data_IF_808712145335
#
_entry.id   IF_808712145335
#
_cell.length_a   1.000
_cell.length_b   1.000
_cell.length_c   1.000
_cell.angle_alpha   90.00
_cell.angle_beta   90.00
_cell.angle_gamma   90.00
#
_symmetry.space_group_name_H-M   'P 1'
#
loop_
_entity.id
_entity.type
_entity.pdbx_description
1 polymer ?
#
# COMPACT_ATOMS: atom_id res chain seq x y z
N UNK A 1 -39.92 5.32 20.02
CA UNK A 1 -39.38 4.33 20.66
C UNK A 1 -39.82 2.92 20.41
N UNK A 2 -40.58 2.84 18.90
CA UNK A 2 -41.42 1.85 18.82
C UNK A 2 -40.27 0.91 17.62
N UNK A 3 -39.71 1.32 16.97
CA UNK A 3 -38.85 0.56 15.52
C UNK A 3 -37.54 -0.31 16.42
N UNK A 4 -36.95 0.58 17.34
CA UNK A 4 -35.72 -0.53 17.54
C UNK A 4 -35.60 -2.05 18.09
N UNK A 5 -36.66 -2.29 18.17
CA UNK A 5 -37.35 -3.73 18.71
C UNK A 5 -37.45 -4.59 17.40
N UNK A 6 -37.81 -4.26 16.19
CA UNK A 6 -38.00 -4.57 14.99
C UNK A 6 -36.73 -5.08 14.18
N UNK A 7 -35.38 -4.32 14.34
CA UNK A 7 -34.23 -4.23 14.01
C UNK A 7 -33.56 -5.68 14.86
N UNK A 8 -33.73 -5.53 16.47
CA UNK A 8 -33.45 -6.47 17.19
C UNK A 8 -33.91 -8.38 16.76
N UNK A 9 -35.18 -8.14 16.49
CA UNK A 9 -36.13 -9.21 16.18
C UNK A 9 -35.69 -9.86 15.12
N UNK A 10 -35.70 -8.92 13.87
CA UNK A 10 -35.39 -9.32 12.65
C UNK A 10 -33.41 -9.64 12.68
N UNK A 11 -32.26 -9.16 13.61
CA UNK A 11 -31.45 -9.52 13.66
C UNK A 11 -31.45 -10.92 14.21
N UNK A 12 -31.94 -11.12 15.40
CA UNK A 12 -32.34 -12.66 16.56
C UNK A 12 -32.94 -13.35 15.63
N UNK A 13 -33.59 -13.09 14.38
CA UNK A 13 -34.12 -14.25 13.79
C UNK A 13 -33.65 -14.42 12.67
N UNK A 14 -32.29 -13.93 11.94
CA UNK A 14 -31.28 -14.17 11.13
C UNK A 14 -30.39 -14.89 11.61
N UNK A 15 -30.29 -14.67 13.27
CA UNK A 15 -29.01 -15.17 13.68
C UNK A 15 -29.42 -16.77 14.31
N UNK A 16 -30.80 -16.97 14.17
CA UNK A 16 -31.45 -18.08 14.63
C UNK A 16 -31.44 -19.26 13.22
N UNK A 17 -31.48 -18.33 12.38
CA UNK A 17 -31.33 -19.79 11.14
C UNK A 17 -30.32 -20.13 10.55
N UNK A 18 -29.11 -19.61 11.27
CA UNK A 18 -27.15 -19.66 10.72
C UNK A 18 -27.12 -20.50 11.56
N UNK A 19 -27.50 -21.65 12.51
CA UNK A 19 -27.30 -22.42 13.15
C UNK A 19 -27.34 -24.06 12.57
N UNK A 20 -26.20 -24.17 12.31
CA UNK A 20 -25.72 -26.01 11.84
C UNK A 20 -25.35 -26.89 12.77
N UNK A 21 -26.07 -28.05 13.07
CA UNK A 21 -25.94 -29.31 14.06
C UNK A 21 -24.70 -29.72 13.89
N UNK A 22 -24.75 -29.95 14.99
CA UNK A 22 -23.12 -30.66 16.15
C UNK A 22 -22.82 -31.97 15.38
N UNK A 23 -21.43 -32.12 14.62
CA UNK A 23 -21.07 -33.48 14.49
C UNK A 23 -19.67 -33.49 13.87
N UNK A 24 -18.77 -33.97 14.77
CA UNK A 24 -17.51 -34.82 14.99
C UNK A 24 -16.31 -34.34 14.42
N UNK A 25 -15.00 -35.39 15.08
CA UNK A 25 -14.28 -34.92 14.65
C UNK A 25 -12.99 -35.32 13.53
N UNK A 26 -12.25 -34.55 12.76
CA UNK A 26 -11.30 -34.61 11.95
C UNK A 26 -9.98 -34.00 12.19
N UNK A 27 -8.96 -33.53 12.50
CA UNK A 27 -7.94 -33.13 12.59
C UNK A 27 -7.76 -32.47 11.04
N UNK A 28 -8.45 -31.19 10.40
CA UNK A 28 -8.52 -30.46 8.98
C UNK A 28 -8.37 -29.29 9.52
N UNK A 29 -7.15 -28.45 8.77
CA UNK A 29 -7.26 -27.01 8.61
C UNK A 29 -8.68 -26.37 9.13
N UNK A 30 -8.60 -25.88 10.23
CA UNK A 30 -9.58 -25.44 10.68
C UNK A 30 -10.32 -23.91 9.67
N UNK A 31 -9.45 -23.37 8.99
CA UNK A 31 -9.80 -22.53 7.97
C UNK A 31 -9.94 -23.44 6.70
N UNK A 32 -9.73 -24.30 6.41
CA UNK A 32 -10.24 -24.65 4.90
C UNK A 32 -11.87 -25.16 5.09
N UNK A 33 -12.39 -25.84 6.49
CA UNK A 33 -13.60 -26.13 6.28
C UNK A 33 -14.02 -25.11 6.51
N UNK A 34 -13.77 -23.95 7.42
CA UNK A 34 -14.77 -22.93 7.95
C UNK A 34 -14.85 -22.40 6.17
N UNK A 35 -13.37 -22.18 5.51
CA UNK A 35 -14.21 -22.19 4.14
C UNK A 35 -14.98 -21.97 3.25
N UNK A 36 -15.07 -23.64 3.08
CA UNK A 36 -16.39 -24.28 2.55
C UNK A 36 -17.38 -24.38 3.28
N UNK A 37 -17.55 -23.67 4.71
CA UNK A 37 -18.44 -23.58 5.35
C UNK A 37 -19.41 -21.98 5.37
N UNK A 38 -18.40 -21.19 5.62
CA UNK A 38 -18.93 -19.81 5.23
C UNK A 38 -18.69 -19.54 3.89
N UNK A 39 -18.02 -19.52 3.03
CA UNK A 39 -18.30 -19.24 1.44
C UNK A 39 -17.38 -17.75 1.41
N UNK A 40 -18.42 -16.94 0.71
CA UNK A 40 -18.35 -15.42 0.60
C UNK A 40 -18.28 -14.86 1.78
N UNK A 41 -18.34 -15.34 3.14
CA UNK A 41 -18.51 -14.53 3.96
C UNK A 41 -16.87 -14.65 4.76
N UNK A 42 -16.07 -15.07 4.25
CA UNK A 42 -14.37 -15.27 4.43
C UNK A 42 -14.08 -14.50 3.47
N UNK A 43 -14.66 -13.45 2.77
CA UNK A 43 -14.52 -11.67 2.57
C UNK A 43 -14.97 -10.93 3.82
N UNK A 44 -15.23 -11.16 4.77
CA UNK A 44 -15.51 -10.22 6.27
C UNK A 44 -14.22 -9.38 6.54
N UNK A 45 -13.52 -9.99 6.87
CA UNK A 45 -12.10 -9.61 7.45
C UNK A 45 -11.37 -8.56 5.85
N UNK A 46 -11.33 -8.51 5.37
CA UNK A 46 -10.64 -7.32 4.07
C UNK A 46 -11.88 -6.79 3.94
N UNK A 47 -13.33 -6.75 3.70
CA UNK A 47 -14.13 -5.88 3.78
C UNK A 47 -14.35 -4.82 5.34
N UNK A 48 -13.76 -5.81 5.91
CA UNK A 48 -14.14 -4.64 7.71
C UNK A 48 -12.82 -3.86 7.42
N UNK A 49 -11.76 -4.66 7.21
CA UNK A 49 -10.57 -3.69 7.44
C UNK A 49 -10.77 -2.25 6.36
N UNK A 50 -11.32 -2.83 4.41
CA UNK A 50 -11.08 -1.44 4.09
C UNK A 50 -12.54 -0.18 4.05
N UNK A 51 -13.41 -1.12 4.53
CA UNK A 51 -14.34 0.17 5.11
C UNK A 51 -13.93 0.72 6.39
N UNK A 52 -13.47 0.33 7.31
CA UNK A 52 -13.14 0.76 8.15
C UNK A 52 -11.89 1.53 8.12
N UNK A 53 -11.36 1.57 7.22
CA UNK A 53 -9.78 2.05 7.09
C UNK A 53 -10.03 3.74 6.01
N UNK A 54 -11.34 3.84 5.20
CA UNK A 54 -12.21 4.93 5.26
C UNK A 54 -13.06 5.43 6.05
N UNK A 55 -13.70 5.03 7.25
CA UNK A 55 -14.63 5.34 7.94
C UNK A 55 -14.09 5.97 9.05
N UNK A 56 -12.54 5.31 9.38
CA UNK A 56 -11.88 6.17 10.45
C UNK A 56 -10.83 6.95 10.01
N UNK A 57 -10.10 6.69 9.17
CA UNK A 57 -8.71 7.50 8.43
C UNK A 57 -7.60 7.12 9.22
N UNK A 58 -7.52 5.43 9.86
CA UNK A 58 -6.91 5.41 10.52
C UNK A 58 -6.66 3.45 10.18
N UNK A 59 -5.59 3.21 9.55
CA UNK A 59 -5.10 2.05 8.92
C UNK A 59 -4.72 1.23 9.50
N UNK A 60 -3.89 1.43 10.70
CA UNK A 60 -3.69 0.74 11.88
C UNK A 60 -4.63 -0.06 12.61
N UNK A 61 -5.85 0.95 12.83
CA UNK A 61 -6.79 0.13 13.90
C UNK A 61 -7.92 -0.24 13.05
N UNK A 62 -7.77 0.31 11.51
CA UNK A 62 -8.99 -0.88 10.68
C UNK A 62 -8.08 -2.50 10.58
N UNK A 63 -6.74 -2.42 10.09
CA UNK A 63 -6.31 -3.69 10.08
C UNK A 63 -6.77 -4.58 11.09
N UNK A 64 -6.11 -3.90 12.40
CA UNK A 64 -6.15 -4.50 13.54
C UNK A 64 -7.37 -5.63 13.84
N UNK A 65 -8.67 -4.33 13.57
CA UNK A 65 -10.13 -5.07 13.62
C UNK A 65 -10.09 -5.75 12.22
N UNK A 66 -9.64 -5.64 11.39
CA UNK A 66 -9.91 -6.64 9.95
C UNK A 66 -9.22 -8.17 10.62
N UNK A 67 -8.41 -8.05 11.16
CA UNK A 67 -7.46 -9.65 11.70
C UNK A 67 -8.41 -10.25 12.68
N UNK A 68 -8.92 -9.32 14.09
CA UNK A 68 -9.51 -9.73 15.01
C UNK A 68 -10.81 -10.31 14.45
N UNK A 69 -11.77 -9.82 13.14
CA UNK A 69 -12.68 -10.39 12.60
C UNK A 69 -12.28 -11.90 11.79
N UNK A 70 -11.13 -11.89 11.20
CA UNK A 70 -10.98 -12.90 10.96
C UNK A 70 -10.32 -14.04 11.86
N UNK A 71 -9.89 -13.81 12.62
CA UNK A 71 -9.66 -14.91 13.94
C UNK A 71 -10.89 -15.09 14.54
N UNK A 72 -11.89 -14.01 14.57
CA UNK A 72 -13.33 -14.56 15.07
C UNK A 72 -14.08 -15.46 14.37
N UNK A 73 -14.09 -15.34 12.82
CA UNK A 73 -14.43 -16.69 11.91
C UNK A 73 -14.14 -17.80 12.29
N UNK A 74 -12.43 -17.94 12.40
CA UNK A 74 -12.01 -18.95 12.92
C UNK A 74 -12.37 -20.16 14.35
N UNK A 75 -12.60 -19.11 15.21
CA UNK A 75 -13.21 -19.23 17.11
C UNK A 75 -14.63 -19.52 16.95
N UNK A 76 -15.50 -19.25 16.23
CA UNK A 76 -17.22 -19.25 15.95
C UNK A 76 -17.68 -20.87 16.49
N UNK A 77 -16.80 -21.56 15.22
CA UNK A 77 -16.79 -23.00 15.01
C UNK A 77 -17.20 -23.73 16.37
N UNK A 78 -16.60 -23.53 17.72
CA UNK A 78 -16.92 -24.21 18.50
C UNK A 78 -17.40 -23.68 19.98
N UNK A 79 -17.35 -21.95 20.24
CA UNK A 79 -17.37 -21.59 21.31
C UNK A 79 -18.73 -20.53 21.48
N UNK A 80 -19.29 -20.16 22.25
CA UNK A 80 -20.41 -19.65 22.54
C UNK A 80 -19.63 -17.57 22.07
N UNK A 81 -20.73 -16.89 21.26
CA UNK A 81 -19.83 -15.71 20.91
C UNK A 81 -19.44 -14.88 21.60
N UNK A 82 -19.72 -14.40 23.14
CA UNK A 82 -18.85 -13.73 23.96
C UNK A 82 -17.41 -14.65 24.23
N UNK A 83 -17.06 -16.09 24.54
CA UNK A 83 -15.89 -16.78 24.27
C UNK A 83 -15.23 -16.25 23.17
N UNK A 84 -15.70 -16.51 22.05
CA UNK A 84 -14.93 -16.52 20.57
C UNK A 84 -15.01 -15.23 20.39
N UNK A 85 -15.44 -14.07 20.94
CA UNK A 85 -14.78 -12.73 20.80
C UNK A 85 -13.09 -12.71 21.74
N UNK A 86 -13.17 -13.34 23.17
CA UNK A 86 -12.36 -13.53 24.00
C UNK A 86 -11.10 -14.22 23.41
N UNK A 87 -11.64 -15.74 22.74
CA UNK A 87 -10.47 -16.20 22.03
C UNK A 87 -9.99 -15.72 20.93
N UNK A 88 -10.64 -15.02 20.28
CA UNK A 88 -10.51 -14.43 18.86
C UNK A 88 -9.49 -12.84 19.17
N UNK A 89 -9.16 -12.89 20.23
CA UNK A 89 -8.37 -11.51 20.85
C UNK A 89 -7.13 -12.26 21.01
N UNK A 90 -7.35 -13.68 21.85
CA UNK A 90 -5.70 -14.51 22.74
C UNK A 90 -5.42 -14.49 20.90
N UNK A 91 -5.88 -15.47 20.06
CA UNK A 91 -5.34 -16.51 19.17
C UNK A 91 -4.91 -15.36 18.03
N UNK A 92 -5.46 -13.91 18.03
CA UNK A 92 -4.68 -12.81 17.10
C UNK A 92 -3.14 -12.25 18.28
N UNK A 93 -3.12 -12.06 19.57
CA UNK A 93 -1.90 -11.91 20.11
C UNK A 93 -0.70 -13.44 20.40
N UNK A 94 -1.36 -14.29 19.89
CA UNK A 94 -0.66 -15.57 19.87
C UNK A 94 0.23 -15.39 18.08
N UNK A 95 -1.27 -15.32 17.64
CA UNK A 95 -0.31 -15.28 16.08
C UNK A 95 0.81 -14.23 15.91
N UNK A 96 0.62 -12.88 16.91
CA UNK A 96 1.40 -11.90 16.53
C UNK A 96 2.79 -12.48 17.05
N UNK A 97 2.83 -12.94 18.21
CA UNK A 97 4.12 -13.34 19.18
C UNK A 97 4.43 -14.63 17.63
N UNK A 98 3.88 -15.98 17.24
CA UNK A 98 4.32 -16.55 16.84
C UNK A 98 4.97 -15.89 15.47
N UNK A 99 4.54 -14.89 14.81
CA UNK A 99 5.30 -14.26 13.46
C UNK A 99 6.07 -13.83 13.76
N UNK A 100 6.39 -12.91 14.74
CA UNK A 100 7.23 -12.36 15.15
C UNK A 100 8.13 -13.00 15.71
N UNK A 101 8.00 -13.98 16.15
CA UNK A 101 9.03 -14.88 16.43
C UNK A 101 9.70 -15.71 15.50
N UNK A 102 9.19 -15.83 14.41
CA UNK A 102 9.52 -16.40 13.06
C UNK A 102 11.15 -15.81 12.72
N UNK A 103 11.98 -16.78 12.29
CA UNK A 103 13.14 -16.31 11.71
C UNK A 103 13.25 -15.35 10.15
N UNK A 104 12.31 -16.12 9.61
CA UNK A 104 12.15 -15.39 8.27
C UNK A 104 11.40 -13.88 8.42
N UNK A 105 10.48 -13.66 9.12
CA UNK A 105 9.64 -12.47 9.61
C UNK A 105 10.27 -11.82 10.04
N UNK A 106 11.24 -12.04 11.18
CA UNK A 106 11.95 -11.04 11.48
C UNK A 106 12.74 -10.67 10.80
N UNK A 107 13.55 -11.38 10.39
CA UNK A 107 14.50 -11.00 9.25
C UNK A 107 14.07 -9.65 8.51
N UNK A 108 12.89 -10.02 7.48
CA UNK A 108 11.47 -8.87 6.68
C UNK A 108 11.65 -7.32 7.67
N UNK A 109 11.57 -7.92 8.58
CA UNK A 109 10.95 -6.47 10.05
C UNK A 109 12.63 -5.95 10.24
N UNK A 110 13.69 -6.54 10.43
CA UNK A 110 14.90 -5.96 10.00
C UNK A 110 15.63 -5.59 8.83
N UNK A 111 15.23 -5.86 8.04
CA UNK A 111 15.40 -5.65 6.40
C UNK A 111 14.90 -4.11 6.20
N UNK A 112 13.36 -4.16 6.55
CA UNK A 112 12.74 -3.35 6.35
C UNK A 112 13.28 -1.38 7.25
N UNK A 113 13.68 -2.25 8.58
CA UNK A 113 14.23 -1.08 9.22
C UNK A 113 15.63 -1.05 8.70
N UNK A 114 16.56 -1.70 8.55
CA UNK A 114 17.85 -1.39 7.58
C UNK A 114 18.15 -0.66 6.24
N UNK A 115 16.86 -0.94 5.62
CA UNK A 115 16.61 0.20 4.30
C UNK A 115 16.56 1.22 4.70
N UNK A 116 15.34 1.64 5.75
CA UNK A 116 14.00 2.32 6.46
C UNK A 116 15.35 3.60 7.06
N UNK A 117 16.40 3.04 7.77
CA UNK A 117 17.30 3.53 8.25
C UNK A 117 18.69 4.39 6.64
N UNK A 118 18.88 3.50 6.40
CA UNK A 118 19.51 3.61 4.81
C UNK A 118 18.84 4.40 3.99
N UNK A 119 17.73 4.52 3.83
CA UNK A 119 16.70 5.83 3.08
C UNK A 119 16.99 6.98 3.85
N UNK A 120 16.66 6.78 5.22
CA UNK A 120 17.22 8.36 5.60
C UNK A 120 18.16 9.21 6.15
N UNK A 121 19.30 8.15 6.02
CA UNK A 121 20.37 8.71 5.91
C UNK A 121 20.81 9.05 3.96
N UNK A 122 20.33 8.52 3.25
CA UNK A 122 20.48 9.33 2.19
C UNK A 122 19.98 10.19 1.38
N UNK A 123 18.80 9.93 2.05
CA UNK A 123 17.80 11.57 2.45
C UNK A 123 18.59 12.88 2.89
N UNK A 124 18.78 12.76 4.20
CA UNK A 124 19.37 13.81 4.94
C UNK A 124 20.89 13.66 3.88
N UNK A 125 21.81 13.03 3.77
CA UNK A 125 22.77 13.73 2.63
C UNK A 125 22.62 13.99 1.68
N UNK A 126 21.45 14.33 1.09
CA UNK A 126 20.83 15.32 -0.01
C UNK A 126 21.43 14.32 -1.53
N UNK A 127 21.86 13.39 -1.47
CA UNK A 127 22.43 12.39 -2.35
C UNK A 127 21.26 12.44 -3.60
N UNK A 128 19.96 12.15 -2.95
CA UNK A 128 18.72 11.31 -4.12
C UNK A 128 18.82 13.03 -4.65
N UNK A 129 18.62 13.94 -3.81
CA UNK A 129 17.85 15.39 -4.05
C UNK A 129 19.13 15.92 -5.51
N UNK A 130 20.26 16.24 -5.13
CA UNK A 130 21.14 16.39 -5.75
C UNK A 130 21.20 16.00 -7.49
N UNK A 131 20.87 14.54 -7.17
CA UNK A 131 20.58 13.73 -8.75
C UNK A 131 19.51 14.46 -9.40
N UNK A 132 18.43 14.59 -8.37
CA UNK A 132 17.78 15.23 -8.90
C UNK A 132 16.96 16.34 -9.63
N UNK A 133 17.84 17.07 -8.75
CA UNK A 133 18.03 18.58 -9.21
C UNK A 133 18.78 18.62 -10.27
N UNK A 134 19.56 17.75 -10.36
CA UNK A 134 20.88 17.80 -11.41
C UNK A 134 20.26 17.52 -12.83
N UNK A 135 19.01 16.33 -12.88
CA UNK A 135 18.06 15.86 -13.86
C UNK A 135 17.24 17.20 -14.06
N UNK A 136 16.52 17.71 -13.33
CA UNK A 136 15.74 18.95 -13.14
C UNK A 136 16.70 19.80 -14.06
N UNK A 137 17.77 20.30 -14.22
CA UNK A 137 18.02 21.33 -15.15
C UNK A 137 18.09 20.96 -16.66
N UNK A 138 17.96 19.64 -17.05
CA UNK A 138 17.22 19.14 -18.25
C UNK A 138 16.00 19.53 -18.61
N UNK A 139 15.00 19.95 -17.88
CA UNK A 139 13.44 20.23 -17.72
C UNK A 139 13.42 21.25 -19.03
N UNK A 140 13.56 21.59 -19.90
CA UNK A 140 13.12 22.52 -20.95
C UNK A 140 12.04 22.57 -21.47
N UNK A 141 11.09 22.17 -21.48
CA UNK A 141 9.61 22.26 -22.16
C UNK A 141 8.37 21.06 -21.72
N UNK A 142 7.80 20.93 -21.27
CA UNK A 142 6.22 20.22 -20.63
C UNK A 142 6.74 18.97 -20.68
N UNK A 143 7.06 18.47 -22.07
CA UNK A 143 7.13 17.03 -22.32
C UNK A 143 8.25 16.30 -21.58
N UNK A 144 9.88 16.99 -21.58
CA UNK A 144 10.88 17.15 -21.28
C UNK A 144 11.02 16.93 -19.03
N UNK A 145 9.97 17.47 -19.07
CA UNK A 145 9.54 17.97 -17.49
C UNK A 145 8.81 16.66 -16.78
N UNK A 146 8.37 16.29 -17.59
CA UNK A 146 7.21 15.20 -17.22
C UNK A 146 7.75 13.86 -17.46
N UNK A 147 9.05 13.72 -18.69
CA UNK A 147 10.05 12.08 -18.37
C UNK A 147 11.27 12.43 -17.74
N UNK A 148 11.41 14.29 -17.38
CA UNK A 148 12.62 13.78 -15.83
C UNK A 148 11.72 12.84 -14.37
N UNK A 149 10.64 13.86 -14.48
CA UNK A 149 9.96 13.70 -12.96
C UNK A 149 9.85 11.90 -13.58
N UNK A 150 9.05 11.49 -14.29
CA UNK A 150 9.21 9.76 -14.52
C UNK A 150 10.71 9.06 -14.72
N UNK A 151 11.53 9.06 -15.19
CA UNK A 151 13.27 9.01 -15.14
C UNK A 151 13.63 9.43 -13.81
N UNK A 152 13.35 10.35 -12.70
CA UNK A 152 13.37 10.86 -11.62
C UNK A 152 13.16 9.34 -10.99
N UNK A 153 11.64 9.19 -11.34
CA UNK A 153 11.03 8.05 -9.98
C UNK A 153 11.76 6.59 -10.42
N UNK A 154 12.11 6.54 -11.16
CA UNK A 154 13.04 4.98 -11.60
C UNK A 154 13.94 4.94 -10.93
N UNK A 155 14.47 6.22 -10.86
CA UNK A 155 16.00 5.90 -9.71
C UNK A 155 15.96 5.60 -8.11
N UNK A 156 14.75 6.01 -7.44
CA UNK A 156 14.26 6.13 -6.10
C UNK A 156 14.10 4.92 -6.27
N UNK A 157 14.31 3.37 -6.97
CA UNK A 157 13.77 2.29 -6.86
C UNK A 157 13.17 1.39 -5.73
N UNK A 158 14.48 1.64 -4.62
CA UNK A 158 14.45 0.96 -3.71
C UNK A 158 13.00 0.73 -2.09
N UNK A 159 11.90 2.46 -2.42
CA UNK A 159 11.12 2.58 -1.64
C UNK A 159 10.24 3.43 -2.07
N UNK A 160 8.99 3.30 -2.17
CA UNK A 160 7.85 3.93 -3.23
C UNK A 160 7.72 4.99 -1.76
N UNK A 161 7.53 5.21 -0.70
CA UNK A 161 6.86 6.52 0.15
C UNK A 161 8.45 7.35 -0.17
N UNK A 162 9.94 6.95 -0.04
CA UNK A 162 10.94 7.79 -0.53
C UNK A 162 10.88 8.33 -1.71
N UNK A 163 11.12 7.12 -2.93
CA UNK A 163 10.41 7.95 -3.90
C UNK A 163 9.52 9.43 -3.90
N UNK A 164 8.04 8.59 -3.66
CA UNK A 164 7.40 9.81 -3.55
C UNK A 164 7.68 11.20 -3.21
N UNK A 165 7.93 11.14 -1.91
CA UNK A 165 7.99 12.35 -0.81
C UNK A 165 9.41 12.78 -1.69
N UNK A 166 10.76 12.20 -1.77
CA UNK A 166 11.59 13.12 -2.62
C UNK A 166 11.74 13.94 -4.02
N UNK A 167 11.10 13.05 -5.00
CA UNK A 167 10.50 13.75 -6.30
C UNK A 167 9.21 14.50 -6.30
N UNK A 168 8.30 14.12 -5.92
CA UNK A 168 7.00 14.35 -5.84
C UNK A 168 7.37 16.28 -4.88
N UNK A 169 7.97 16.42 -3.97
CA UNK A 169 8.47 17.52 -3.51
C UNK A 169 9.56 18.80 -4.96
N UNK A 170 10.61 18.13 -4.93
CA UNK A 170 11.36 18.65 -5.51
C UNK A 170 11.39 18.75 -6.94
N UNK A 171 10.33 18.11 -7.65
CA UNK A 171 10.06 18.20 -9.61
C UNK A 171 8.72 19.29 -9.06
N UNK A 172 8.14 19.25 -8.27
CA UNK A 172 7.07 20.85 -8.01
C UNK A 172 7.03 21.77 -8.12
N UNK A 173 8.55 22.75 -8.23
CA UNK A 173 8.88 23.82 -8.56
C UNK A 173 8.78 24.00 -10.23
N UNK A 174 9.57 22.77 -10.82
CA UNK A 174 9.71 22.82 -12.20
C UNK A 174 8.62 22.72 -13.30
N UNK A 175 7.33 21.76 -12.72
CA UNK A 175 6.53 21.21 -13.35
C UNK A 175 5.66 22.31 -12.76
N UNK A 176 5.73 23.72 -12.24
CA UNK A 176 4.66 24.89 -11.65
C UNK A 176 5.81 25.26 -12.60
N UNK A 177 6.47 25.77 -12.97
CA UNK A 177 7.16 26.73 -13.77
C UNK A 177 6.81 26.12 -15.24
N UNK A 178 6.51 25.08 -15.97
CA UNK A 178 6.48 24.08 -16.75
C UNK A 178 4.73 24.07 -17.06
N UNK A 179 3.56 24.77 -15.82
CA UNK A 179 2.45 25.26 -15.56
C UNK A 179 1.97 23.68 -15.90
N UNK A 180 2.39 22.66 -15.17
CA UNK A 180 2.08 21.29 -15.19
C UNK A 180 0.81 21.34 -13.71
N UNK A 181 -0.21 20.38 -14.31
CA UNK A 181 -0.96 20.41 -13.21
C UNK A 181 -0.53 19.62 -11.54
N UNK A 182 -0.84 19.49 -10.58
CA UNK A 182 -0.87 19.10 -9.26
C UNK A 182 -1.39 17.84 -9.30
N UNK A 183 -1.93 17.34 -10.33
CA UNK A 183 -2.85 16.01 -10.17
C UNK A 183 -1.75 15.33 -11.06
N UNK A 184 -1.27 16.09 -12.36
CA UNK A 184 -0.45 14.87 -13.32
C UNK A 184 0.92 15.18 -12.47
N UNK A 185 1.59 15.57 -11.68
CA UNK A 185 2.35 15.50 -11.15
C UNK A 185 1.96 14.25 -10.07
N UNK A 186 1.53 14.69 -9.40
CA UNK A 186 0.90 13.59 -8.55
C UNK A 186 0.82 12.02 -9.17
N UNK A 187 -0.09 12.09 -10.28
CA UNK A 187 -0.22 10.95 -11.19
C UNK A 187 0.95 9.79 -11.66
N UNK A 188 1.84 10.63 -11.96
CA UNK A 188 3.30 10.60 -12.46
C UNK A 188 4.10 10.05 -11.50
N UNK A 189 4.33 10.61 -10.05
CA UNK A 189 4.61 10.09 -8.95
C UNK A 189 4.32 8.63 -8.41
N UNK A 190 3.34 9.12 -8.13
CA UNK A 190 2.31 7.79 -7.52
C UNK A 190 2.43 6.67 -8.49
N UNK A 191 2.51 6.63 -9.90
CA UNK A 191 2.22 5.85 -10.66
C UNK A 191 3.54 5.09 -11.28
N UNK A 192 4.85 5.66 -10.67
CA UNK A 192 6.34 5.00 -10.60
C UNK A 192 6.27 4.61 -9.86
N UNK A 193 5.73 5.16 -8.37
CA UNK A 193 7.00 4.62 -6.81
C UNK A 193 6.49 3.06 -6.80
N UNK A 194 5.29 2.73 -6.89
CA UNK A 194 4.83 1.41 -6.37
C UNK A 194 5.46 0.39 -7.30
N UNK A 195 5.10 0.35 -8.52
CA UNK A 195 5.47 -0.18 -10.02
C UNK A 195 6.67 -0.19 -10.27
N UNK A 196 7.71 0.43 -9.68
CA UNK A 196 9.18 0.54 -9.98
C UNK A 196 9.92 -0.57 -8.40
N UNK A 197 9.20 -0.41 -7.49
CA UNK A 197 9.81 -1.12 -6.26
C UNK A 197 9.47 -2.18 -6.09
N UNK A 198 8.26 -2.27 -7.00
CA UNK A 198 7.57 -4.01 -7.55
C UNK A 198 8.37 -4.85 -8.78
N UNK A 199 9.31 -4.05 -9.55
CA UNK A 199 10.00 -4.89 -10.37
C UNK A 199 11.38 -4.74 -10.20
N UNK A 200 12.11 -4.09 -8.84
CA UNK A 200 13.00 -3.62 -8.40
C UNK A 200 13.38 -5.26 -8.02
N UNK A 201 14.82 -5.23 -7.99
CA UNK A 201 15.00 -6.94 -7.45
C UNK A 201 15.96 -6.51 -5.67
N UNK A 202 16.19 -5.24 -5.62
CA UNK A 202 16.32 -4.44 -4.13
C UNK A 202 15.13 -3.14 -3.60
N UNK A 203 14.29 -3.81 -2.88
CA UNK A 203 13.24 -3.07 -2.31
C UNK A 203 12.52 -3.09 -1.24
N UNK A 204 11.93 -2.59 -0.84
CA UNK A 204 11.33 -2.84 0.37
C UNK A 204 10.37 -4.00 0.51
N UNK A 205 9.65 -4.22 -0.84
CA UNK A 205 8.82 -5.05 -1.19
C UNK A 205 9.46 -6.79 -1.19
N UNK A 206 10.75 -7.08 -1.28
CA UNK A 206 11.07 -8.33 -1.69
C UNK A 206 11.42 -9.59 -0.56
N UNK A 207 11.68 -8.88 0.71
CA UNK A 207 11.43 -9.37 1.87
C UNK A 207 9.93 -10.80 2.04
N UNK A 208 8.71 -9.22 1.86
CA UNK A 208 7.56 -10.13 2.09
C UNK A 208 7.50 -10.86 0.93
N UNK A 209 8.00 -10.85 -0.34
CA UNK A 209 7.18 -11.68 -1.48
C UNK A 209 8.29 -12.82 -1.35
N UNK A 210 8.88 -12.81 -1.31
CA UNK A 210 10.20 -13.91 -1.16
C UNK A 210 9.02 -15.28 -0.09
N UNK A 211 9.02 -14.22 1.05
CA UNK A 211 8.65 -14.98 2.21
C UNK A 211 7.08 -15.98 1.69
N UNK A 212 6.63 -15.20 1.22
CA UNK A 212 5.07 -15.36 0.75
C UNK A 212 4.98 -16.82 -0.73
N UNK A 213 6.21 -16.32 -1.50
CA UNK A 213 6.54 -17.43 -2.54
C UNK A 213 6.58 -18.76 -1.44
N UNK A 214 7.56 -18.76 -0.64
CA UNK A 214 8.21 -19.72 -0.19
C UNK A 214 7.04 -20.49 0.52
N UNK A 215 6.43 -19.67 1.58
CA UNK A 215 5.19 -20.40 2.25
C UNK A 215 4.15 -20.87 1.25
N UNK A 216 3.65 -20.67 -0.08
CA UNK A 216 3.10 -21.02 -1.03
C UNK A 216 3.43 -22.55 -1.74
N UNK A 217 4.90 -22.47 -1.53
CA UNK A 217 5.50 -23.37 -2.16
C UNK A 217 5.60 -24.41 -1.24
N UNK A 218 5.40 -24.23 -0.41
CA UNK A 218 5.88 -25.19 0.96
C UNK A 218 4.60 -25.79 0.92
N UNK A 219 3.39 -25.07 1.08
CA UNK A 219 2.16 -25.71 1.19
C UNK A 219 1.49 -26.67 -0.18
N UNK A 220 2.06 -26.66 -1.20
CA UNK A 220 2.13 -27.57 -2.25
C UNK A 220 3.12 -28.58 -2.14
N UNK A 221 4.49 -28.56 -1.38
CA UNK A 221 5.28 -29.86 -1.53
C UNK A 221 6.27 -29.79 -1.93
N UNK A 222 6.02 -28.77 -3.04
CA UNK A 222 7.65 -28.09 -3.73
C UNK A 222 8.90 -27.56 -3.40
N UNK A 223 9.74 -27.61 -3.31
CA UNK A 223 10.79 -27.16 -2.88
C UNK A 223 11.02 -26.11 -3.95
N UNK A 224 10.94 -25.08 -3.89
CA UNK A 224 11.39 -24.11 -4.98
C UNK A 224 12.42 -22.76 -4.29
N UNK A 225 13.21 -22.53 -5.74
CA UNK A 225 14.05 -21.02 -4.91
C UNK A 225 13.35 -19.88 -5.12
N UNK A 226 12.58 -19.60 -4.09
CA UNK A 226 11.91 -17.99 -3.79
C UNK A 226 12.20 -17.13 -5.14
N UNK A 227 13.60 -16.78 -4.64
CA UNK A 227 14.05 -15.84 -5.71
C UNK A 227 14.44 -15.90 -6.86
N UNK A 228 14.51 -17.25 -7.53
CA UNK A 228 14.67 -17.98 -9.07
C UNK A 228 12.91 -17.36 -9.26
N UNK A 229 12.36 -17.79 -8.20
CA UNK A 229 10.70 -17.66 -9.16
C UNK A 229 10.08 -16.44 -8.72
N UNK A 230 10.46 -15.44 -7.73
CA UNK A 230 10.25 -13.92 -7.94
C UNK A 230 10.87 -13.32 -9.63
N UNK A 231 12.15 -14.08 -9.71
CA UNK A 231 13.07 -12.85 -11.14
C UNK A 231 12.38 -13.88 -12.27
N UNK A 232 11.56 -14.74 -12.13
CA UNK A 232 10.92 -15.49 -13.33
C UNK A 232 9.16 -14.63 -13.29
N UNK A 233 8.91 -14.21 -11.82
CA UNK A 233 7.46 -13.42 -11.90
C UNK A 233 7.67 -11.97 -12.72
N UNK A 234 8.91 -11.83 -12.90
CA UNK A 234 9.22 -10.25 -13.60
C UNK A 234 8.21 -9.96 -14.61
N UNK A 235 8.45 -10.71 -15.28
CA UNK A 235 7.84 -10.84 -17.13
C UNK A 235 6.21 -10.36 -17.25
N UNK A 236 5.65 -11.03 -16.00
CA UNK A 236 4.27 -11.24 -15.86
C UNK A 236 3.73 -10.03 -14.47
N UNK A 237 4.55 -9.35 -14.30
CA UNK A 237 3.95 -8.09 -13.35
C UNK A 237 3.60 -6.82 -14.52
N UNK A 238 2.57 -7.43 -15.36
CA UNK A 238 1.95 -6.52 -16.56
C UNK A 238 1.22 -5.14 -16.18
N UNK A 239 1.10 -5.39 -15.22
CA UNK A 239 0.77 -3.76 -13.80
C UNK A 239 1.83 -2.61 -14.31
N UNK A 240 2.88 -2.90 -13.53
CA UNK A 240 3.84 -2.33 -13.20
C UNK A 240 5.06 -2.12 -14.47
N UNK A 241 4.56 -3.00 -15.62
CA UNK A 241 5.37 -2.96 -16.32
C UNK A 241 4.23 -1.97 -17.78
N UNK A 242 3.29 -2.16 -17.61
CA UNK A 242 2.23 -1.03 -18.34
C UNK A 242 1.93 0.28 -18.28
N UNK A 243 1.93 0.32 -16.85
CA UNK A 243 1.66 1.64 -15.79
C UNK A 243 2.93 2.32 -15.98
N UNK A 244 4.17 2.21 -15.99
CA UNK A 244 5.79 2.83 -16.30
C UNK A 244 5.44 3.02 -18.10
N UNK A 245 5.11 1.99 -19.09
CA UNK A 245 5.44 2.75 -20.11
C UNK A 245 4.08 3.64 -20.88
N UNK A 246 2.51 3.60 -19.58
CA UNK A 246 1.59 4.03 -20.40
C UNK A 246 1.89 5.61 -19.81
N UNK A 247 2.75 5.83 -19.17
CA UNK A 247 3.25 7.45 -18.43
C UNK A 247 4.00 8.07 -19.65
N UNK A 248 4.91 6.94 -19.78
CA UNK A 248 5.61 7.75 -20.98
C UNK A 248 4.37 8.13 -22.53
N UNK A 249 3.55 6.88 -23.14
CA UNK A 249 2.81 7.34 -23.68
C UNK A 249 1.80 8.55 -23.48
N UNK A 250 1.38 8.81 -22.53
CA UNK A 250 0.78 10.26 -21.90
C UNK A 250 1.21 11.31 -21.97
N UNK A 251 2.69 11.16 -21.85
CA UNK A 251 3.99 12.43 -21.41
C UNK A 251 3.66 12.63 -23.05
N UNK A 252 4.45 11.70 -24.00
CA UNK A 252 4.46 12.23 -25.37
C UNK A 252 3.43 12.56 -26.19
N UNK A 253 2.02 11.90 -25.89
CA UNK A 253 0.86 12.50 -26.49
C UNK A 253 0.11 13.33 -25.86
N UNK A 254 0.90 13.81 -24.55
CA UNK A 254 0.03 15.26 -24.46
C UNK A 254 -0.96 15.09 -23.91
N UNK A 255 -1.99 13.77 -23.60
CA UNK A 255 -3.14 13.24 -23.75
C UNK A 255 -3.39 12.89 -22.10
N UNK A 256 -4.38 13.54 -21.78
CA UNK A 256 -4.38 13.57 -20.13
C UNK A 256 -6.23 12.99 -20.13
N UNK A 257 -6.35 12.40 -19.36
CA UNK A 257 -8.15 11.84 -19.19
C UNK A 257 -8.29 12.29 -17.71
N UNK A 258 -9.78 12.18 -17.87
CA UNK A 258 -10.45 12.33 -16.62
C UNK A 258 -10.45 13.67 -15.96
N UNK A 259 -10.35 13.84 -14.34
CA UNK A 259 -10.78 14.87 -13.86
C UNK A 259 -8.97 15.63 -14.09
N UNK A 260 -7.98 14.71 -14.40
CA UNK A 260 -6.55 15.52 -14.66
C UNK A 260 -6.39 16.08 -15.82
N UNK A 261 -7.50 15.74 -16.76
CA UNK A 261 -7.46 16.27 -18.37
C UNK A 261 -7.96 18.12 -17.69
N UNK A 262 -8.99 17.54 -17.40
CA UNK A 262 -9.70 18.87 -16.56
C UNK A 262 -8.64 20.38 -15.93
N UNK A 263 -7.57 19.52 -14.82
CA UNK A 263 -7.17 20.14 -14.16
C UNK A 263 -5.65 20.75 -15.23
N UNK A 264 -5.25 19.74 -16.29
CA UNK A 264 -4.14 19.93 -16.94
C UNK A 264 -4.86 21.55 -18.10
N UNK A 265 -5.72 21.30 -18.21
CA UNK A 265 -6.38 22.30 -19.37
C UNK A 265 -6.23 23.97 -18.48
N UNK A 266 -7.12 23.87 -17.83
CA UNK A 266 -6.99 25.14 -16.37
C UNK A 266 -5.48 24.91 -16.30
N UNK A 267 -4.41 24.29 -15.84
CA UNK A 267 -3.47 25.04 -15.43
C UNK A 267 -2.68 25.64 -16.95
N UNK A 268 -2.74 24.93 -18.45
CA UNK A 268 -2.34 25.59 -19.05
C UNK A 268 -2.98 26.94 -19.52
N UNK A 269 -4.41 27.07 -19.16
CA UNK A 269 -4.85 28.84 -19.33
C UNK A 269 -4.19 29.74 -18.37
N UNK A 270 -4.51 29.03 -17.28
CA UNK A 270 -4.35 30.31 -15.91
C UNK A 270 -3.61 30.31 -15.68
N UNK A 271 -2.36 29.29 -15.11
CA UNK A 271 -1.47 28.83 -14.56
C UNK A 271 -1.93 27.93 -13.40
N UNK A 272 -1.00 27.92 -12.26
CA UNK A 272 -1.12 27.01 -11.21
C UNK A 272 -1.22 28.12 -10.30
N UNK A 273 -2.90 28.29 -9.88
CA UNK A 273 -3.07 28.57 -8.57
C UNK A 273 -3.07 27.79 -7.38
N UNK A 274 -1.83 28.19 -6.49
CA UNK A 274 -1.71 27.49 -5.52
C UNK A 274 -3.16 27.51 -4.58
N UNK A 275 -3.82 26.71 -4.41
CA UNK A 275 -4.81 26.32 -3.66
C UNK A 275 -4.78 26.05 -1.84
N UNK A 276 -4.87 26.96 -0.92
CA UNK A 276 -4.75 27.48 -0.18
C UNK A 276 -5.17 26.28 1.04
N UNK A 277 -4.10 24.97 0.56
CA UNK A 277 -4.28 24.21 1.61
C UNK A 277 -3.16 22.96 1.88
N UNK A 278 -2.16 23.72 0.57
CA UNK A 278 -0.77 23.30 0.66
C UNK A 278 -0.23 23.79 1.94
N UNK A 279 0.28 23.05 3.26
CA UNK A 279 1.22 23.60 4.22
C UNK A 279 2.23 24.05 3.30
N UNK A 280 3.26 24.98 3.26
CA UNK A 280 4.11 25.68 2.98
C UNK A 280 5.15 25.73 3.80
N UNK A 281 5.87 24.96 2.83
CA UNK A 281 7.01 23.97 3.30
C UNK A 281 8.15 25.34 3.30
N UNK A 282 7.53 26.30 2.90
CA UNK A 282 8.88 27.60 3.10
C UNK A 282 9.27 28.11 4.83
N UNK A 283 8.31 27.61 5.30
CA UNK A 283 8.52 28.11 6.58
C UNK A 283 9.42 27.14 7.32
N UNK A 284 9.78 25.89 7.04
CA UNK A 284 10.65 25.03 7.53
C UNK A 284 12.52 25.39 7.42
N UNK A 285 12.73 26.70 6.67
CA UNK A 285 13.95 27.19 6.42
C UNK A 285 14.41 28.39 7.34
N UNK A 286 12.99 28.91 7.93
CA UNK A 286 13.88 30.48 9.02
C UNK A 286 14.35 29.87 10.00
N UNK A 287 14.37 28.45 10.70
CA UNK A 287 15.05 27.87 11.87
C UNK A 287 16.49 27.75 11.75
N UNK A 288 17.16 28.14 10.66
CA UNK A 288 18.59 27.88 10.26
C UNK A 288 19.38 29.45 10.48
N UNK A 289 18.96 30.53 10.72
CA UNK A 289 19.51 31.62 10.94
C UNK A 289 19.58 32.57 11.62
N UNK A 290 19.24 31.57 13.38
CA UNK A 290 20.35 32.43 14.25
C UNK A 290 21.13 31.80 14.80
N UNK A 291 21.83 30.85 14.16
CA UNK A 291 23.43 30.36 15.32
C UNK A 291 24.69 30.55 14.15
N UNK A 292 24.63 32.16 14.10
CA UNK A 292 26.31 32.27 14.27
C UNK A 292 26.95 33.26 15.62
#
# INVERSE_FOLDING_TARGET
MKNRNKWIVIIAFFVLLMMPSICLAAEVDVGYFNAQKYKVLTLIPPIVAIILAFLTRNVIASLFIGIISGSLLLTIPGNNIFYGIVDAFIDVINRMVTSLADTWNAGIILQVLAIGGLINLVTKMGGAKAIAESLSKRAKNRRSSQIITWLSGLIIFFDDYANAMIFGTMMRPITDKMKISREKLAFIVDATAAPVAGIAVISTWIGMELGLIKDAFSTIGVNADAFGVFVQTIPYRFYNILILFFIVISVLLLKDFGSMRKAEVKARKEGIISSEHGIDISDSNEGIKHLD
#
